data_IF_785264557267
#
_entry.id   IF_785264557267
#
_cell.length_a   1.000
_cell.length_b   1.000
_cell.length_c   1.000
_cell.angle_alpha   90.00
_cell.angle_beta   90.00
_cell.angle_gamma   90.00
#
_symmetry.space_group_name_H-M   'P 1'
#
loop_
_entity.id
_entity.type
_entity.pdbx_description
1 polymer ?
#
# COMPACT_ATOMS: atom_id res chain seq x y z
N UNK A 1 23.50 -44.67 -54.96
CA UNK A 1 22.78 -43.43 -54.21
C UNK A 1 22.80 -43.45 -52.68
N UNK A 2 22.76 -42.24 -52.27
CA UNK A 2 22.74 -42.14 -50.75
C UNK A 2 21.59 -41.67 -50.63
N UNK A 3 20.61 -42.09 -49.64
CA UNK A 3 19.16 -41.62 -49.17
C UNK A 3 19.82 -40.56 -47.83
N UNK A 4 19.53 -39.56 -48.14
CA UNK A 4 20.30 -39.00 -46.57
C UNK A 4 18.29 -38.73 -46.12
N UNK A 5 17.89 -38.98 -44.62
CA UNK A 5 17.09 -39.51 -44.16
C UNK A 5 16.65 -37.51 -43.51
N UNK A 6 16.07 -37.06 -43.73
CA UNK A 6 15.69 -35.43 -43.09
C UNK A 6 14.96 -35.95 -41.88
N UNK A 7 14.84 -35.66 -40.76
CA UNK A 7 14.12 -35.85 -39.28
C UNK A 7 13.63 -34.35 -38.96
N UNK A 8 12.64 -33.96 -39.30
CA UNK A 8 12.31 -32.48 -38.95
C UNK A 8 11.90 -32.68 -37.09
N UNK A 9 12.63 -31.96 -36.83
CA UNK A 9 12.60 -32.07 -35.37
C UNK A 9 11.26 -30.85 -34.86
N UNK A 10 9.90 -30.84 -34.84
CA UNK A 10 8.95 -30.27 -34.31
C UNK A 10 9.76 -29.65 -32.90
N UNK A 11 10.54 -28.62 -33.02
CA UNK A 11 10.28 -27.44 -31.59
C UNK A 11 8.91 -26.97 -31.38
N UNK A 12 8.52 -27.44 -30.08
CA UNK A 12 7.37 -26.79 -29.67
C UNK A 12 7.73 -25.54 -28.80
N UNK A 13 7.53 -24.29 -29.21
CA UNK A 13 8.12 -23.51 -28.06
C UNK A 13 6.24 -23.43 -27.36
N UNK A 14 6.86 -23.84 -26.41
CA UNK A 14 6.05 -23.26 -24.95
C UNK A 14 6.37 -22.23 -24.68
N UNK A 15 5.14 -21.14 -25.39
CA UNK A 15 5.51 -19.68 -24.84
C UNK A 15 5.33 -19.95 -23.25
N UNK A 16 5.77 -19.64 -22.18
CA UNK A 16 5.49 -19.34 -20.54
C UNK A 16 4.71 -18.88 -20.91
N UNK A 17 3.52 -19.12 -21.12
CA UNK A 17 2.23 -17.85 -20.33
C UNK A 17 2.24 -17.06 -19.46
N UNK A 18 3.19 -15.96 -19.91
CA UNK A 18 3.39 -14.83 -18.88
C UNK A 18 2.51 -14.46 -17.78
N UNK A 19 2.48 -13.50 -16.73
CA UNK A 19 1.37 -13.60 -16.00
C UNK A 19 0.75 -12.51 -16.75
N UNK A 20 -0.43 -12.25 -16.65
CA UNK A 20 -1.70 -11.19 -17.17
C UNK A 20 -1.38 -10.03 -16.23
N UNK A 21 -0.94 -9.15 -17.21
CA UNK A 21 -0.61 -7.23 -16.55
C UNK A 21 -1.78 -6.57 -16.37
N UNK A 22 -2.13 -6.11 -15.35
CA UNK A 22 -3.45 -5.47 -14.94
C UNK A 22 -2.73 -4.06 -14.24
N UNK A 23 -3.14 -2.64 -14.65
CA UNK A 23 -2.96 -1.48 -14.29
C UNK A 23 -3.72 -0.87 -13.42
N UNK A 24 -3.46 -0.82 -12.07
CA UNK A 24 -4.14 -0.06 -11.36
C UNK A 24 -3.80 1.31 -10.90
N UNK A 25 -5.06 1.75 -11.32
CA UNK A 25 -5.34 3.71 -10.83
C UNK A 25 -5.81 3.91 -9.76
N UNK A 26 -5.02 4.17 -8.63
CA UNK A 26 -4.83 4.44 -7.06
C UNK A 26 -5.21 6.39 -7.51
N UNK A 27 -5.92 6.89 -8.04
CA UNK A 27 -6.08 8.22 -8.24
C UNK A 27 -4.90 9.28 -8.06
N UNK A 28 -5.16 10.62 -7.43
CA UNK A 28 -4.17 11.31 -6.95
C UNK A 28 -3.16 10.86 -6.07
N UNK A 29 -2.21 11.50 -6.28
CA UNK A 29 -0.87 11.11 -5.30
C UNK A 29 -0.18 12.87 -4.99
N UNK A 30 0.56 13.19 -3.73
CA UNK A 30 0.81 11.85 -2.62
C UNK A 30 -0.81 12.09 -1.65
N UNK A 31 -0.94 11.04 -1.17
CA UNK A 31 -2.07 10.25 -0.41
C UNK A 31 -1.40 9.89 1.01
N UNK A 32 -1.88 9.89 1.77
CA UNK A 32 -2.19 9.02 3.10
C UNK A 32 -3.68 8.33 3.53
N UNK A 33 -3.89 7.30 3.52
CA UNK A 33 -5.17 6.90 4.16
C UNK A 33 -5.00 5.15 4.46
N UNK A 34 -5.95 5.38 5.18
CA UNK A 34 -6.54 3.56 5.60
C UNK A 34 -6.83 2.60 4.36
N UNK A 35 -7.50 3.19 3.11
CA UNK A 35 -8.25 2.71 1.94
C UNK A 35 -7.93 3.18 1.03
N UNK A 36 -7.83 2.49 -0.25
CA UNK A 36 -7.87 2.81 -1.68
C UNK A 36 -8.37 1.56 -2.55
N UNK A 37 -8.22 2.12 -3.43
CA UNK A 37 -8.58 1.21 -4.61
C UNK A 37 -8.92 1.55 -6.14
N UNK A 38 -8.89 0.89 -6.83
CA UNK A 38 -9.44 0.78 -7.70
C UNK A 38 -10.45 -0.21 -9.04
N UNK A 39 -11.18 0.29 -9.29
CA UNK A 39 -11.67 -1.14 -10.39
C UNK A 39 -11.24 -1.56 -11.42
N UNK A 40 -11.03 -2.30 -11.90
CA UNK A 40 -10.34 -3.09 -13.24
C UNK A 40 -11.86 -4.13 -13.82
N UNK A 41 -11.45 -4.20 -15.47
CA UNK A 41 -12.25 -5.09 -16.73
C UNK A 41 -11.28 -6.67 -16.93
N UNK A 42 -10.33 -6.00 -17.16
CA UNK A 42 -9.23 -7.21 -17.86
C UNK A 42 -9.88 -8.81 -17.80
N UNK A 43 -10.41 -9.18 -16.76
CA UNK A 43 -10.95 -10.34 -16.28
C UNK A 43 -12.35 -10.92 -16.82
N UNK A 44 -12.69 -9.53 -17.28
CA UNK A 44 -14.51 -9.51 -17.43
C UNK A 44 -14.56 -10.76 -18.92
N UNK A 45 -15.60 -11.68 -18.68
CA UNK A 45 -16.08 -12.70 -19.59
C UNK A 45 -15.13 -14.09 -19.29
N UNK A 46 -13.91 -14.06 -18.70
CA UNK A 46 -13.46 -15.22 -17.77
C UNK A 46 -14.49 -15.76 -17.09
N UNK A 47 -14.87 -17.41 -18.17
CA UNK A 47 -15.72 -18.20 -16.86
C UNK A 47 -14.61 -19.16 -15.69
N UNK A 48 -15.59 -19.51 -15.10
CA UNK A 48 -15.52 -20.08 -14.13
C UNK A 48 -15.11 -21.60 -14.45
N UNK A 49 -14.05 -22.21 -15.09
CA UNK A 49 -13.72 -23.39 -15.30
C UNK A 49 -12.59 -24.04 -14.43
N UNK A 50 -12.02 -23.94 -12.89
CA UNK A 50 -11.07 -24.47 -12.33
C UNK A 50 -9.79 -23.96 -12.59
N UNK A 51 -10.02 -23.26 -13.19
CA UNK A 51 -8.62 -22.70 -14.67
C UNK A 51 -7.53 -22.17 -13.25
N UNK A 52 -6.49 -21.78 -13.69
CA UNK A 52 -5.24 -20.85 -12.60
C UNK A 52 -4.75 -19.67 -13.77
N UNK A 53 -4.99 -18.52 -13.02
CA UNK A 53 -4.33 -17.37 -13.34
C UNK A 53 -3.71 -16.51 -12.89
N UNK A 54 -2.57 -16.53 -13.96
CA UNK A 54 -1.49 -15.69 -13.19
C UNK A 54 -1.71 -13.72 -12.90
N UNK A 55 -1.47 -13.16 -12.51
CA UNK A 55 -1.87 -12.00 -12.35
C UNK A 55 -0.68 -10.56 -11.82
N UNK A 56 -0.18 -9.88 -12.75
CA UNK A 56 0.16 -8.59 -12.33
C UNK A 56 -0.10 -7.22 -11.89
N UNK A 57 -0.56 -6.83 -10.80
CA UNK A 57 -0.96 -5.71 -10.56
C UNK A 57 -0.10 -4.80 -10.30
N UNK A 58 -0.02 -3.68 -11.51
CA UNK A 58 0.71 -2.80 -10.91
C UNK A 58 0.62 -1.30 -11.31
N UNK A 59 0.94 -0.36 -10.40
CA UNK A 59 0.51 1.07 -9.71
C UNK A 59 0.93 1.75 -11.14
N UNK A 60 -0.42 2.24 -11.54
CA UNK A 60 -0.11 3.34 -12.31
C UNK A 60 1.04 4.58 -12.58
N UNK A 61 1.50 4.99 -13.50
CA UNK A 61 2.04 6.26 -13.51
C UNK A 61 2.99 6.40 -12.17
N UNK A 62 3.73 5.23 -12.06
CA UNK A 62 4.99 5.25 -11.87
C UNK A 62 4.48 5.64 -9.93
N UNK A 63 3.71 5.22 -9.32
CA UNK A 63 3.64 5.09 -8.01
C UNK A 63 3.63 3.83 -7.56
N UNK A 64 4.13 4.12 -5.84
CA UNK A 64 4.38 3.16 -5.17
C UNK A 64 2.98 3.22 -3.51
N UNK A 65 2.78 2.04 -3.28
CA UNK A 65 2.52 2.19 -1.90
C UNK A 65 3.55 2.08 -0.94
N UNK A 66 3.38 3.04 0.13
CA UNK A 66 4.68 2.87 1.25
C UNK A 66 3.68 2.21 2.38
N UNK A 67 4.43 1.05 3.16
CA UNK A 67 3.80 0.90 4.43
C UNK A 67 4.80 1.82 5.34
N UNK A 68 4.06 2.47 6.65
CA UNK A 68 4.74 2.70 7.29
C UNK A 68 5.12 2.49 8.78
N UNK A 69 5.81 2.16 9.51
CA UNK A 69 6.03 1.81 10.65
C UNK A 69 4.94 1.70 11.70
N UNK A 70 3.78 2.37 11.37
CA UNK A 70 2.71 2.47 11.87
C UNK A 70 1.35 1.66 11.29
N UNK A 71 1.95 1.40 9.86
CA UNK A 71 0.65 0.85 9.68
C UNK A 71 0.37 -1.04 9.73
N UNK A 72 -0.85 -1.35 9.83
CA UNK A 72 -1.52 -2.27 10.78
C UNK A 72 -0.80 -3.45 9.91
N UNK A 73 -0.71 -4.39 11.14
CA UNK A 73 -0.09 -5.93 10.30
C UNK A 73 -1.05 -6.61 9.59
N UNK A 74 -2.87 -6.07 10.08
CA UNK A 74 -3.46 -6.70 9.38
C UNK A 74 -4.39 -5.94 8.21
N UNK A 75 -2.63 -4.89 7.67
CA UNK A 75 -2.70 -4.13 6.09
C UNK A 75 -3.16 -5.51 5.19
N UNK A 76 -4.25 -5.11 4.12
CA UNK A 76 -4.70 -6.42 3.12
C UNK A 76 -4.58 -5.75 1.68
N UNK A 77 -4.64 -6.59 0.84
CA UNK A 77 -4.66 -6.40 -0.98
C UNK A 77 -5.82 -7.48 -1.03
N UNK A 78 -6.94 -6.40 -1.81
CA UNK A 78 -8.03 -7.26 -1.79
C UNK A 78 -8.68 -7.52 -3.43
N UNK A 79 -8.60 -8.56 -3.57
CA UNK A 79 -9.28 -8.73 -5.16
C UNK A 79 -10.65 -8.77 -4.99
N UNK A 80 -11.52 -8.55 -5.59
CA UNK A 80 -13.22 -9.22 -5.91
C UNK A 80 -13.45 -9.21 -7.08
N UNK A 81 -13.76 -10.33 -7.56
CA UNK A 81 -14.35 -10.48 -8.38
C UNK A 81 -15.96 -10.38 -8.59
N UNK A 82 -16.88 -9.84 -9.21
CA UNK A 82 -18.18 -9.53 -9.45
C UNK A 82 -18.57 -10.92 -10.67
N UNK A 83 -19.29 -11.68 -10.43
CA UNK A 83 -19.77 -12.68 -11.73
C UNK A 83 -21.31 -12.45 -11.76
N UNK A 84 -21.82 -13.03 -12.88
CA UNK A 84 -23.22 -13.34 -13.25
C UNK A 84 -23.85 -14.88 -12.61
N UNK A 85 -22.61 -15.09 -11.49
CA UNK A 85 -23.70 -16.26 -10.55
C UNK A 85 -24.54 -15.90 -9.58
N UNK A 86 -24.90 -16.76 -8.91
CA UNK A 86 -25.95 -16.39 -7.37
C UNK A 86 -25.39 -17.94 -6.17
N UNK A 87 -25.80 -17.45 -5.13
CA UNK A 87 -25.60 -18.48 -4.17
C UNK A 87 -23.84 -18.66 -3.66
N UNK A 88 -23.42 -19.62 -3.20
CA UNK A 88 -22.41 -19.89 -3.45
C UNK A 88 -21.54 -20.39 -4.61
N UNK A 89 -20.26 -19.94 -4.89
CA UNK A 89 -19.84 -20.06 -5.95
C UNK A 89 -18.75 -21.08 -5.88
N UNK A 90 -18.37 -21.39 -4.87
CA UNK A 90 -17.06 -21.76 -4.47
C UNK A 90 -16.13 -20.63 -4.09
N UNK A 91 -14.76 -21.00 -3.85
CA UNK A 91 -14.06 -20.39 -3.07
C UNK A 91 -12.75 -19.82 -3.99
N UNK A 92 -12.07 -19.00 -3.93
CA UNK A 92 -10.52 -18.78 -4.77
C UNK A 92 -9.48 -19.23 -3.82
N UNK A 93 -8.61 -20.04 -4.50
CA UNK A 93 -7.43 -20.16 -4.19
C UNK A 93 -6.42 -19.43 -4.52
N UNK A 94 -5.35 -19.59 -3.88
CA UNK A 94 -4.15 -19.16 -4.58
C UNK A 94 -3.16 -18.80 -3.81
N UNK A 95 -1.88 -17.91 -3.61
CA UNK A 95 -0.52 -17.59 -3.30
C UNK A 95 -0.93 -15.66 -4.26
N UNK A 96 -0.11 -14.86 -3.15
CA UNK A 96 0.44 -13.57 -3.68
C UNK A 96 1.60 -13.08 -3.01
N UNK A 97 2.38 -12.21 -4.09
CA UNK A 97 3.28 -11.44 -2.87
C UNK A 97 3.35 -10.48 -3.61
N UNK A 98 4.70 -9.71 -2.86
CA UNK A 98 4.76 -8.01 -3.29
C UNK A 98 5.34 -7.63 -4.02
N UNK A 99 5.48 -6.74 -4.81
CA UNK A 99 6.71 -6.61 -6.06
C UNK A 99 7.31 -4.94 -5.44
N UNK A 100 9.33 -4.93 -5.85
CA UNK A 100 9.67 -4.07 -5.29
C UNK A 100 10.02 -2.75 -7.07
N UNK A 101 10.48 -1.93 -6.70
CA UNK A 101 10.36 -1.24 -7.87
C UNK A 101 11.22 -1.54 -9.78
N UNK A 102 11.83 -2.91 -9.43
CA UNK A 102 12.30 -3.47 -10.51
C UNK A 102 11.36 -4.36 -11.05
N UNK A 103 10.57 -5.04 -10.19
CA UNK A 103 9.81 -6.04 -10.91
C UNK A 103 10.08 -7.37 -9.97
N UNK A 104 10.80 -7.25 -9.09
CA UNK A 104 11.62 -7.98 -8.28
C UNK A 104 10.48 -8.76 -7.08
N UNK A 105 10.32 -9.59 -7.02
CA UNK A 105 9.44 -10.19 -5.96
C UNK A 105 10.29 -9.84 -4.50
N UNK A 106 9.31 -9.27 -3.59
CA UNK A 106 10.02 -8.61 -2.25
C UNK A 106 9.69 -9.78 -1.42
N UNK A 107 10.92 -10.21 -0.52
CA UNK A 107 11.04 -11.55 0.11
C UNK A 107 10.00 -11.33 1.55
N UNK A 108 9.42 -12.80 1.87
CA UNK A 108 8.60 -12.53 2.35
C UNK A 108 7.13 -13.04 2.66
N UNK A 109 6.89 -13.65 3.59
CA UNK A 109 5.34 -14.17 2.91
C UNK A 109 3.98 -13.46 3.32
N UNK A 110 3.35 -13.38 2.98
CA UNK A 110 1.77 -12.99 2.60
C UNK A 110 0.90 -14.41 3.23
N UNK A 111 -0.27 -14.21 3.84
CA UNK A 111 -0.68 -15.30 4.09
C UNK A 111 -2.54 -14.54 3.16
N UNK A 112 -3.23 -15.97 2.48
CA UNK A 112 -4.51 -15.49 1.69
C UNK A 112 -5.49 -15.81 2.10
N UNK A 113 -6.41 -14.73 2.25
CA UNK A 113 -7.67 -15.53 2.74
C UNK A 113 -8.34 -15.34 1.77
N UNK A 114 -9.58 -16.21 1.84
CA UNK A 114 -10.75 -15.98 0.19
C UNK A 114 -12.31 -15.91 1.04
N UNK A 115 -13.47 -15.79 0.45
CA UNK A 115 -14.63 -15.39 0.80
C UNK A 115 -15.55 -15.44 -0.64
N UNK A 116 -16.92 -16.14 -0.20
CA UNK A 116 -17.11 -16.25 -1.40
C UNK A 116 -18.89 -15.47 -0.61
N UNK A 117 -19.63 -14.82 -1.72
CA UNK A 117 -21.24 -14.34 -1.65
C UNK A 117 -21.77 -14.58 -2.82
N UNK A 118 -23.00 -14.40 -2.45
CA UNK A 118 -23.89 -14.08 -3.73
C UNK A 118 -23.40 -13.27 -4.41
N UNK A 119 -23.05 -13.63 -6.08
CA UNK A 119 -22.66 -13.38 -7.10
C UNK A 119 -20.93 -12.63 -6.81
N UNK A 120 -20.79 -12.63 -5.69
CA UNK A 120 -19.02 -12.24 -5.18
C UNK A 120 -18.22 -13.59 -5.39
N UNK A 121 -16.69 -13.18 -5.42
CA UNK A 121 -15.64 -13.90 -5.25
C UNK A 121 -14.84 -12.91 -4.40
N UNK A 122 -14.08 -13.10 -3.20
CA UNK A 122 -12.67 -12.55 -3.16
C UNK A 122 -11.85 -13.49 -2.50
N UNK A 123 -10.86 -12.54 -2.29
CA UNK A 123 -9.24 -13.39 -2.32
C UNK A 123 -8.65 -12.09 -1.37
N UNK A 124 -8.00 -12.21 -0.33
CA UNK A 124 -7.36 -11.26 0.37
C UNK A 124 -6.16 -11.93 0.53
N UNK A 125 -4.57 -10.96 0.41
CA UNK A 125 -3.41 -11.16 0.63
C UNK A 125 -3.00 -10.01 1.85
N UNK A 126 -2.57 -10.86 2.98
CA UNK A 126 -2.12 -10.22 4.09
C UNK A 126 -0.56 -10.41 4.10
N UNK A 127 0.13 -9.44 3.53
CA UNK A 127 1.51 -9.61 3.37
C UNK A 127 2.44 -9.05 4.78
N UNK A 128 1.40 -8.79 5.62
CA UNK A 128 2.33 -8.47 7.19
C UNK A 128 1.69 -9.29 8.21
N UNK A 129 0.93 -10.24 7.76
CA UNK A 129 0.93 -11.04 9.01
C UNK A 129 1.36 -12.16 8.71
N UNK A 130 1.75 -12.54 10.34
CA UNK A 130 2.36 -13.46 10.77
C UNK A 130 2.20 -15.13 9.77
N UNK A 131 2.72 -15.81 9.63
CA UNK A 131 2.55 -17.36 8.57
C UNK A 131 1.89 -18.22 9.79
N UNK A 132 1.13 -19.35 9.17
CA UNK A 132 0.10 -20.45 10.23
C UNK A 132 0.41 -20.65 11.09
N UNK A 133 1.65 -20.89 10.91
CA UNK A 133 2.60 -21.34 12.41
C UNK A 133 3.25 -19.89 13.63
N UNK A 134 2.56 -18.61 13.21
CA UNK A 134 2.80 -17.72 13.97
C UNK A 134 4.07 -16.72 13.88
N UNK A 135 4.66 -17.28 12.78
CA UNK A 135 6.19 -16.82 12.55
C UNK A 135 6.13 -15.42 12.48
N UNK A 136 6.48 -14.26 12.90
CA UNK A 136 6.67 -12.96 12.08
C UNK A 136 7.93 -13.47 11.21
N UNK A 137 6.46 -12.41 9.87
CA UNK A 137 7.57 -11.71 9.07
C UNK A 137 8.59 -10.99 8.74
N UNK A 138 9.77 -11.46 9.50
CA UNK A 138 10.79 -10.39 10.26
C UNK A 138 11.69 -10.17 8.47
N UNK A 139 11.19 -10.47 7.42
CA UNK A 139 11.89 -10.07 6.53
C UNK A 139 11.47 -8.78 5.76
N UNK A 140 10.09 -8.54 5.75
CA UNK A 140 9.24 -7.54 5.73
C UNK A 140 9.68 -6.53 6.42
N UNK A 141 10.50 -5.86 6.76
CA UNK A 141 11.45 -4.53 7.28
C UNK A 141 10.63 -2.93 6.97
N UNK A 142 9.75 -2.22 8.15
CA UNK A 142 8.82 -1.11 7.39
C UNK A 142 9.71 0.47 8.39
N UNK A 143 9.77 1.45 7.41
CA UNK A 143 8.81 1.15 6.41
C UNK A 143 8.92 0.91 5.20
N UNK A 144 8.07 0.23 4.28
CA UNK A 144 8.46 -0.37 3.11
C UNK A 144 7.66 0.28 1.63
N UNK A 145 8.63 0.20 0.57
CA UNK A 145 7.85 0.47 -0.25
C UNK A 145 7.25 -0.46 -1.18
N UNK A 146 6.36 -1.03 -2.01
CA UNK A 146 6.08 -1.80 -3.15
C UNK A 146 5.14 -1.41 -4.51
N UNK A 147 5.42 -1.62 -5.19
CA UNK A 147 5.10 -1.15 -6.51
C UNK A 147 4.33 -2.02 -7.96
N UNK A 148 3.82 -3.26 -7.23
CA UNK A 148 3.16 -3.92 -7.16
C UNK A 148 3.16 -5.29 -6.76
N UNK A 149 2.11 -5.58 -7.09
CA UNK A 149 1.44 -7.51 -6.42
C UNK A 149 1.05 -8.46 -7.78
N UNK A 150 2.00 -9.84 -7.27
CA UNK A 150 1.52 -10.95 -8.37
C UNK A 150 0.56 -11.69 -7.22
N UNK A 151 -0.68 -12.21 -8.31
CA UNK A 151 -1.62 -13.51 -7.65
C UNK A 151 -1.51 -14.66 -8.30
N UNK A 152 -1.23 -15.72 -7.73
CA UNK A 152 -1.34 -17.15 -8.48
C UNK A 152 -2.85 -17.28 -7.92
N UNK A 153 -4.14 -17.37 -8.74
CA UNK A 153 -5.00 -17.53 -8.59
C UNK A 153 -6.08 -18.81 -9.09
N UNK A 154 -6.62 -19.59 -8.22
CA UNK A 154 -7.14 -20.65 -8.97
C UNK A 154 -8.33 -20.79 -8.66
N UNK A 155 -9.27 -20.38 -9.57
CA UNK A 155 -10.55 -20.34 -9.62
C UNK A 155 -11.30 -21.72 -9.61
N UNK A 156 -12.66 -21.26 -8.87
CA UNK A 156 -13.53 -22.47 -9.06
C UNK A 156 -14.27 -23.14 -10.19
N UNK A 157 -14.54 -24.32 -10.26
CA UNK A 157 -14.82 -25.36 -11.12
C UNK A 157 -16.40 -24.78 -11.22
N UNK A 158 -17.30 -23.79 -11.92
CA UNK A 158 -18.59 -23.42 -12.16
C UNK A 158 -18.81 -23.01 -13.87
N UNK A 159 -18.86 -23.71 -14.96
CA UNK A 159 -18.65 -23.17 -16.21
C UNK A 159 -20.03 -22.78 -16.55
N UNK A 160 -20.62 -22.50 -15.99
CA UNK A 160 -21.67 -21.49 -16.04
C UNK A 160 -21.74 -19.84 -16.06
N UNK A 161 -21.03 -19.96 -15.07
CA UNK A 161 -20.93 -18.64 -14.34
C UNK A 161 -19.30 -17.90 -14.90
N UNK A 162 -19.63 -16.37 -15.15
CA UNK A 162 -18.64 -16.13 -15.72
C UNK A 162 -18.03 -14.45 -14.72
N UNK A 163 -16.52 -14.02 -14.87
CA UNK A 163 -16.38 -12.71 -14.36
C UNK A 163 -17.19 -11.37 -14.83
N UNK A 164 -17.94 -10.47 -14.34
CA UNK A 164 -18.66 -9.59 -15.14
C UNK A 164 -18.27 -7.97 -14.58
N UNK A 165 -17.22 -7.86 -13.57
CA UNK A 165 -16.66 -6.87 -12.94
C UNK A 165 -15.60 -7.64 -12.11
N UNK A 166 -14.55 -6.19 -11.87
CA UNK A 166 -13.49 -6.93 -11.16
C UNK A 166 -12.97 -5.28 -10.05
N UNK A 167 -12.86 -5.93 -9.07
CA UNK A 167 -12.24 -4.45 -8.06
C UNK A 167 -10.80 -4.91 -7.13
N UNK A 168 -9.76 -3.58 -7.33
CA UNK A 168 -8.78 -4.01 -6.82
C UNK A 168 -8.73 -2.91 -5.30
N UNK A 169 -8.64 -3.40 -4.33
CA UNK A 169 -8.64 -2.64 -2.94
C UNK A 169 -7.52 -2.54 -2.19
N UNK A 170 -7.28 -1.98 -1.30
CA UNK A 170 -5.94 -1.88 -0.63
C UNK A 170 -6.65 -1.33 0.80
N UNK A 171 -6.46 -2.09 2.63
CA UNK A 171 -7.13 -1.37 3.37
C UNK A 171 -5.88 -1.61 4.60
N UNK A 172 -6.04 -0.89 5.42
CA UNK A 172 -5.61 -0.81 6.94
C UNK A 172 -6.56 -0.56 8.29
N UNK A 173 -6.20 -0.73 9.07
CA UNK A 173 -6.80 -0.46 10.66
C UNK A 173 -6.95 0.77 10.72
N UNK A 174 -8.46 2.05 11.15
CA UNK A 174 -8.30 2.86 10.99
C UNK A 174 -6.92 3.78 12.53
N UNK A 175 -6.49 4.38 12.01
CA UNK A 175 -5.31 5.10 12.57
C UNK A 175 -3.97 4.53 12.57
N UNK A 176 -3.93 3.34 11.48
CA UNK A 176 -2.56 2.55 11.05
C UNK A 176 -2.80 3.02 9.56
N UNK A 177 -2.52 4.35 9.23
CA UNK A 177 -2.49 4.39 7.84
C UNK A 177 -1.22 3.83 6.76
N UNK A 178 -1.70 3.64 5.35
CA UNK A 178 -0.43 3.61 4.48
C UNK A 178 -0.52 5.11 3.54
N UNK A 179 0.66 5.12 2.74
CA UNK A 179 0.80 6.02 1.83
C UNK A 179 1.07 5.61 0.81
N UNK A 180 0.33 6.49 -0.37
CA UNK A 180 0.46 6.30 -2.17
C UNK A 180 1.40 7.48 -2.27
N UNK A 181 2.40 7.17 -2.79
CA UNK A 181 3.52 7.93 -3.58
C UNK A 181 2.97 8.30 -5.16
N UNK A 182 4.15 8.82 -5.61
CA UNK A 182 4.94 9.96 -4.55
C UNK A 182 4.75 10.61 -3.77
N UNK A 183 5.69 11.42 -3.35
CA UNK A 183 5.67 12.21 -2.09
C UNK A 183 5.26 12.39 -0.73
N UNK A 184 5.20 11.50 -0.79
CA UNK A 184 4.47 10.73 0.85
C UNK A 184 5.55 10.95 1.94
N UNK A 185 5.83 10.95 2.94
CA UNK A 185 7.07 11.29 4.24
C UNK A 185 7.96 9.76 3.55
N UNK A 186 9.16 9.51 4.44
CA UNK A 186 9.60 8.25 4.49
C UNK A 186 9.18 7.35 5.53
N UNK A 187 8.57 7.55 6.68
CA UNK A 187 7.69 6.98 7.40
C UNK A 187 7.07 8.43 8.05
N UNK A 188 5.85 7.58 8.96
CA UNK A 188 4.96 8.58 10.13
C UNK A 188 5.28 7.72 11.66
N UNK A 189 5.67 8.52 12.48
CA UNK A 189 6.19 7.96 13.51
C UNK A 189 5.17 9.09 14.35
N UNK A 190 3.95 7.93 15.27
CA UNK A 190 3.21 8.58 16.47
C UNK A 190 3.96 9.74 16.76
N UNK A 191 3.60 10.82 17.30
CA UNK A 191 4.47 12.20 18.40
C UNK A 191 3.49 11.47 19.69
N UNK A 192 4.67 11.12 20.37
CA UNK A 192 4.64 10.20 21.72
C UNK A 192 4.09 11.14 22.64
N UNK A 193 3.00 12.18 22.50
CA UNK A 193 2.69 13.26 23.15
C UNK A 193 3.61 14.44 24.05
N UNK A 194 4.75 14.35 23.90
CA UNK A 194 5.76 15.22 24.70
C UNK A 194 6.63 16.27 23.91
N UNK A 195 5.99 16.07 22.32
CA UNK A 195 6.67 17.83 21.81
C UNK A 195 5.59 19.08 22.16
N UNK A 196 4.81 18.66 22.83
CA UNK A 196 4.04 20.01 23.45
C UNK A 196 4.41 20.19 25.06
N UNK A 197 5.41 19.20 25.40
CA UNK A 197 5.72 19.28 26.61
C UNK A 197 7.25 19.49 26.41
N UNK A 198 8.11 19.52 25.84
CA UNK A 198 9.11 20.28 25.81
C UNK A 198 9.05 21.59 24.32
N UNK A 199 8.08 21.69 23.99
CA UNK A 199 7.80 22.85 23.32
C UNK A 199 7.25 23.76 24.39
N UNK A 200 6.72 23.39 25.48
CA UNK A 200 6.56 24.33 26.36
C UNK A 200 7.45 24.39 27.65
N UNK A 201 8.15 23.42 28.16
CA UNK A 201 9.27 24.02 28.62
C UNK A 201 10.68 24.52 28.07
N UNK A 202 10.25 24.93 26.78
CA UNK A 202 11.90 25.66 26.01
C UNK A 202 11.18 26.92 26.04
N UNK A 203 9.33 27.23 25.92
CA UNK A 203 9.21 28.76 25.64
C UNK A 203 8.83 29.41 26.94
N UNK A 204 8.46 28.94 28.34
CA UNK A 204 8.53 29.37 29.76
C UNK A 204 9.71 29.85 30.00
N UNK A 205 11.21 29.37 29.94
CA UNK A 205 12.16 30.27 30.34
C UNK A 205 12.73 31.09 29.23
N UNK A 206 12.16 31.24 27.71
CA UNK A 206 12.30 32.10 26.95
C UNK A 206 11.44 33.57 27.47
N UNK A 207 9.87 33.45 27.50
CA UNK A 207 8.96 33.92 28.14
C UNK A 207 9.61 34.79 29.40
N UNK A 208 10.15 34.22 30.46
CA UNK A 208 10.80 34.81 31.61
C UNK A 208 12.05 35.42 31.31
N UNK A 209 12.66 35.70 30.17
CA UNK A 209 14.25 35.63 29.94
C UNK A 209 13.59 37.31 29.49
N UNK A 210 12.83 37.43 28.32
CA UNK A 210 12.47 38.90 27.90
C UNK A 210 11.80 39.00 28.50
N UNK A 211 10.94 39.12 29.70
CA UNK A 211 10.33 39.58 31.06
C UNK A 211 11.20 40.34 31.70
N UNK A 212 12.28 39.92 32.31
CA UNK A 212 13.70 40.27 32.47
C UNK A 212 14.60 41.41 32.12
N UNK A 213 14.57 41.21 30.57
CA UNK A 213 15.59 42.02 29.84
C UNK A 213 14.75 43.50 29.81
N UNK A 214 13.41 43.31 29.97
CA UNK A 214 12.09 44.76 29.74
C UNK A 214 12.19 45.09 31.24
N UNK A 215 12.46 44.23 32.23
CA UNK A 215 12.54 44.68 33.60
C UNK A 215 14.30 45.41 33.68
N UNK A 216 15.00 44.72 32.84
CA UNK A 216 16.75 45.68 33.41
C UNK A 216 16.79 46.85 32.45
N UNK A 217 15.98 46.95 31.62
CA UNK A 217 16.15 48.26 30.59
C UNK A 217 15.73 49.30 31.15
N UNK A 218 16.58 50.42 31.99
CA UNK A 218 15.73 51.60 32.56
C UNK A 218 15.01 52.15 31.47
N UNK A 219 14.61 52.94 31.34
CA UNK A 219 13.37 53.56 30.41
C UNK A 219 14.79 54.77 30.38
N UNK A 220 15.49 55.08 29.27
CA UNK A 220 15.90 56.63 29.23
C UNK A 220 14.90 57.51 28.76
N UNK A 221 14.13 57.77 29.76
CA UNK A 221 13.46 59.00 29.73
C UNK A 221 13.45 59.90 31.11
N UNK A 222 14.82 61.27 30.68
CA UNK A 222 14.68 62.17 31.24
C UNK A 222 15.91 62.95 30.65
N UNK A 223 14.72 63.81 29.80
CA UNK A 223 15.46 64.73 28.83
C UNK A 223 15.98 65.89 29.76
N UNK A 224 17.05 66.47 29.41
CA UNK A 224 17.65 67.51 29.25
C UNK A 224 16.27 68.29 30.03
N UNK A 225 16.52 68.79 31.25
CA UNK A 225 16.06 70.44 31.91
C UNK A 225 16.95 71.25 31.83
N UNK A 226 16.31 72.32 30.71
CA UNK A 226 17.42 73.64 29.99
C UNK A 226 16.89 74.39 30.85
N UNK A 227 18.04 75.48 30.96
CA UNK A 227 17.96 76.79 31.88
C UNK A 227 16.63 77.53 31.79
N UNK A 228 15.61 78.42 32.80
CA UNK A 228 15.62 79.23 32.83
C UNK A 228 15.44 80.02 34.80
N UNK A 229 16.64 81.32 34.89
CA UNK A 229 16.20 82.30 34.70
C UNK A 229 14.91 83.01 35.39
N UNK A 230 15.03 83.12 36.57
CA UNK A 230 14.32 85.06 37.03
C UNK A 230 14.87 85.44 38.24
N UNK A 231 15.22 86.64 38.32
CA UNK A 231 15.62 88.05 39.28
C UNK A 231 15.01 88.06 40.44
#
# INVERSE_FOLDING_TARGET
MAFTLFVACLQFYTARAGATLINIGLGGSPKITSGDGASFTDLNGTVLQGQTLSLDFSLSNGKFVRLFSITSNTFDIQITLQTNGSGQLGFLDGTGYLVDSQGISIPGFGVTGSASGNDLLTILLFPLLKDKNGTPNDDLSRPLDFFGVHFDLTLPNNPSVAITGSNFALSSDPGAPFGVGPGVPRDIVPDSGSTLLFLTLSVLPLVAFLHLICRLTPSRRNAVNLRSVIH
#
